data_IF_545912336661
#
_entry.id   IF_545912336661
#
_cell.length_a   1.000
_cell.length_b   1.000
_cell.length_c   1.000
_cell.angle_alpha   90.00
_cell.angle_beta   90.00
_cell.angle_gamma   90.00
#
_symmetry.space_group_name_H-M   'P 1'
#
loop_
_entity.id
_entity.type
_entity.pdbx_description
1 polymer ?
#
# COMPACT_ATOMS: atom_id res chain seq x y z
N UNK A 1 31.04 9.41 17.18
CA UNK A 1 29.26 9.32 17.42
C UNK A 1 28.96 9.37 16.24
N UNK A 2 28.39 8.19 15.84
CA UNK A 2 28.27 7.88 14.46
C UNK A 2 26.06 8.66 14.76
N UNK A 3 25.73 9.45 13.31
CA UNK A 3 24.36 10.15 14.13
C UNK A 3 23.76 8.68 13.30
N UNK A 4 22.87 8.03 13.96
CA UNK A 4 21.99 6.99 13.67
C UNK A 4 21.24 7.71 12.26
N UNK A 5 20.98 7.27 10.92
CA UNK A 5 19.85 7.91 10.10
C UNK A 5 18.97 7.59 10.93
N UNK A 6 17.71 8.36 10.75
CA UNK A 6 16.83 7.70 11.90
C UNK A 6 15.89 7.25 10.25
N UNK A 7 15.32 5.78 10.26
CA UNK A 7 14.72 4.93 9.64
C UNK A 7 13.49 6.23 9.87
N UNK A 8 13.42 6.18 7.94
CA UNK A 8 12.22 6.71 7.70
C UNK A 8 11.13 5.68 6.86
N UNK A 9 9.64 5.77 6.97
CA UNK A 9 9.14 4.65 5.42
C UNK A 9 9.51 5.53 4.17
N UNK A 10 9.97 4.82 3.20
CA UNK A 10 10.10 5.52 2.05
C UNK A 10 8.90 5.99 1.27
N UNK A 11 8.93 6.58 0.76
CA UNK A 11 7.75 7.55 -0.18
C UNK A 11 7.39 7.53 -1.84
N UNK A 12 6.71 6.97 -1.97
CA UNK A 12 6.43 6.67 -3.51
C UNK A 12 5.19 7.77 -3.88
N UNK A 13 6.15 8.67 -5.00
CA UNK A 13 5.51 10.17 -5.66
C UNK A 13 5.58 9.92 -7.09
N UNK A 14 4.17 10.53 -7.27
CA UNK A 14 3.57 11.10 -8.94
C UNK A 14 3.84 12.53 -9.06
N UNK A 15 2.89 13.14 -8.44
CA UNK A 15 2.33 14.53 -8.75
C UNK A 15 2.63 15.52 -7.22
N UNK A 16 2.64 14.46 -6.56
CA UNK A 16 2.63 15.39 -5.01
C UNK A 16 4.26 16.61 -5.23
N UNK A 17 3.34 17.70 -5.48
CA UNK A 17 4.68 18.74 -5.03
C UNK A 17 4.95 19.81 -3.90
N UNK A 18 4.16 18.96 -3.15
CA UNK A 18 3.47 19.95 -1.67
C UNK A 18 5.06 19.96 -0.83
N UNK A 19 5.13 20.41 0.28
CA UNK A 19 5.56 20.52 2.19
C UNK A 19 4.83 18.72 2.32
N UNK A 20 6.12 18.86 2.95
CA UNK A 20 5.65 17.73 4.09
C UNK A 20 4.26 17.47 4.94
N UNK A 21 2.76 17.19 4.30
CA UNK A 21 1.59 16.99 5.07
C UNK A 21 1.57 15.51 4.99
N UNK A 22 1.46 15.13 5.92
CA UNK A 22 1.14 13.83 6.15
C UNK A 22 0.19 12.91 6.11
N UNK A 23 -0.90 13.25 5.12
CA UNK A 23 -1.94 13.33 4.54
C UNK A 23 -1.79 11.69 3.62
N UNK A 24 -2.29 10.99 3.85
CA UNK A 24 -2.24 9.79 2.43
C UNK A 24 -2.46 8.29 3.26
N UNK A 25 -1.43 7.85 2.39
CA UNK A 25 -1.81 6.35 2.95
C UNK A 25 -0.39 5.07 3.16
N UNK A 26 -0.05 4.41 4.33
CA UNK A 26 0.80 3.66 4.24
C UNK A 26 0.52 2.00 3.91
N UNK A 27 1.61 1.35 3.12
CA UNK A 27 1.27 -0.08 2.82
C UNK A 27 2.44 -1.01 3.60
N UNK A 28 1.92 -1.55 4.58
CA UNK A 28 2.84 -2.37 5.11
C UNK A 28 2.52 -3.68 4.92
N UNK A 29 3.74 -4.79 5.34
CA UNK A 29 3.61 -5.93 5.03
C UNK A 29 2.55 -7.01 6.04
N UNK A 30 1.86 -7.48 5.86
CA UNK A 30 0.41 -7.68 6.69
C UNK A 30 1.27 -9.60 7.04
N UNK A 31 1.25 -9.69 8.43
CA UNK A 31 1.68 -10.72 8.71
C UNK A 31 0.93 -11.34 9.72
N UNK A 32 0.40 -12.66 9.85
CA UNK A 32 -1.27 -13.51 10.38
C UNK A 32 -0.87 -13.90 11.92
N UNK A 33 0.79 -14.48 11.64
CA UNK A 33 1.37 -14.66 12.71
C UNK A 33 1.82 -14.05 13.49
N UNK A 34 1.81 -14.72 14.64
CA UNK A 34 2.20 -12.97 16.26
C UNK A 34 3.64 -13.40 16.40
N UNK A 35 4.27 -14.32 15.47
CA UNK A 35 5.50 -14.64 16.03
C UNK A 35 6.70 -13.98 15.03
N UNK A 36 6.06 -12.90 14.05
CA UNK A 36 6.70 -11.94 12.82
C UNK A 36 7.41 -10.77 13.79
N UNK A 37 8.72 -10.47 13.15
CA UNK A 37 9.34 -9.59 13.30
C UNK A 37 8.70 -8.15 13.35
N UNK A 38 9.20 -7.33 14.39
CA UNK A 38 8.57 -5.95 14.41
C UNK A 38 8.84 -5.00 13.25
N UNK A 39 8.14 -4.94 12.03
CA UNK A 39 7.66 -4.29 10.66
C UNK A 39 8.69 -2.83 10.71
N UNK A 40 9.48 -2.75 10.08
CA UNK A 40 10.78 -1.66 9.73
C UNK A 40 9.82 -0.86 8.99
N UNK A 41 10.21 0.26 8.83
CA UNK A 41 9.88 1.54 8.29
C UNK A 41 10.37 1.57 7.00
N UNK A 42 11.59 0.95 6.81
CA UNK A 42 11.71 0.83 5.17
C UNK A 42 11.72 -0.41 4.93
N UNK A 43 10.55 -1.15 5.12
CA UNK A 43 9.63 -2.34 4.57
C UNK A 43 8.23 -2.02 4.34
N UNK A 44 8.24 -0.56 5.04
CA UNK A 44 6.65 0.41 4.36
C UNK A 44 6.78 1.15 3.15
N UNK A 45 5.50 1.30 2.91
CA UNK A 45 5.63 2.80 1.33
C UNK A 45 4.74 3.58 2.30
N UNK A 46 4.70 4.61 2.12
CA UNK A 46 4.28 5.69 2.26
C UNK A 46 3.44 6.27 0.21
N UNK A 47 2.41 6.86 0.53
CA UNK A 47 2.18 7.72 -0.80
C UNK A 47 0.36 8.11 -0.52
N UNK A 48 1.11 9.54 -1.24
CA UNK A 48 0.21 10.89 -0.59
C UNK A 48 -1.62 10.42 -1.44
N UNK A 49 -2.45 11.00 -0.81
CA UNK A 49 -3.62 10.73 -1.01
C UNK A 49 -3.94 11.31 -2.63
N UNK A 50 -3.32 12.42 -3.18
CA UNK A 50 -3.61 13.08 -4.40
C UNK A 50 -2.65 11.98 -5.02
N UNK A 51 -1.66 11.02 -5.31
CA UNK A 51 -1.15 10.04 -5.79
C UNK A 51 -1.93 8.58 -5.72
N UNK A 52 -2.36 8.41 -4.58
CA UNK A 52 -3.30 7.48 -3.97
C UNK A 52 -4.40 7.54 -4.83
N UNK A 53 -4.67 8.38 -5.44
CA UNK A 53 -6.27 8.47 -6.42
C UNK A 53 -6.34 7.57 -7.54
N UNK A 54 -5.13 7.50 -8.07
CA UNK A 54 -4.85 6.63 -9.33
C UNK A 54 -4.73 4.59 -8.97
N UNK A 55 -4.71 4.31 -8.08
CA UNK A 55 -4.81 3.22 -7.17
C UNK A 55 -5.76 2.82 -6.61
N UNK A 56 -6.69 3.72 -5.85
CA UNK A 56 -7.82 3.48 -5.40
C UNK A 56 -9.16 2.79 -6.41
N UNK A 57 -8.92 2.97 -7.46
CA UNK A 57 -10.10 2.16 -8.08
C UNK A 57 -9.79 0.75 -7.54
N UNK A 58 -8.65 0.26 -8.22
CA UNK A 58 -8.68 -1.56 -8.47
C UNK A 58 -8.58 -1.85 -7.26
N UNK A 59 -8.02 -0.91 -6.00
CA UNK A 59 -8.52 -1.70 -4.05
C UNK A 59 -9.55 -1.43 -3.56
N UNK A 60 -10.27 -0.75 -4.50
CA UNK A 60 -12.03 -0.49 -4.34
C UNK A 60 -12.63 -2.04 -4.95
N UNK A 61 -12.11 -2.16 -6.37
CA UNK A 61 -12.70 -3.53 -6.75
C UNK A 61 -12.86 -5.49 -5.88
N UNK A 62 -11.86 -4.91 -4.89
CA UNK A 62 -11.69 -6.41 -4.20
C UNK A 62 -12.67 -6.05 -3.13
N UNK A 63 -13.27 -5.33 -2.86
CA UNK A 63 -14.32 -4.79 -1.33
C UNK A 63 -15.51 -5.41 -2.00
N UNK A 64 -16.18 -6.22 -1.15
CA UNK A 64 -16.31 -6.39 -0.06
C UNK A 64 -15.13 -7.59 0.25
N UNK A 65 -14.78 -7.52 1.96
CA UNK A 65 -13.35 -8.53 1.73
C UNK A 65 -13.36 -9.39 3.07
N UNK A 66 -12.76 -10.00 3.70
CA UNK A 66 -13.10 -10.39 5.24
C UNK A 66 -11.78 -9.96 5.83
N UNK A 67 -12.01 -9.72 6.57
CA UNK A 67 -10.65 -8.97 7.83
C UNK A 67 -10.16 -10.29 8.11
N UNK A 68 -8.96 -10.39 7.77
CA UNK A 68 -7.94 -12.18 8.14
C UNK A 68 -8.06 -11.79 9.41
N UNK A 69 -8.23 -11.36 10.66
CA UNK A 69 -7.73 -11.37 12.01
C UNK A 69 -8.80 -11.47 12.86
N UNK A 70 -9.82 -10.75 12.30
CA UNK A 70 -10.87 -10.47 13.28
C UNK A 70 -12.52 -11.19 12.55
N UNK A 71 -12.25 -11.98 11.37
CA UNK A 71 -13.12 -12.78 10.54
C UNK A 71 -14.26 -11.83 10.30
N UNK A 72 -14.57 -10.51 10.43
CA UNK A 72 -15.77 -9.20 10.13
C UNK A 72 -15.32 -8.41 8.35
N UNK A 73 -16.69 -8.90 7.98
CA UNK A 73 -16.74 -8.23 6.67
C UNK A 73 -16.52 -6.51 6.51
N UNK A 74 -14.93 -6.47 5.92
CA UNK A 74 -14.80 -5.13 5.15
C UNK A 74 -15.87 -4.89 4.07
N UNK A 75 -16.31 -3.94 4.14
CA UNK A 75 -17.79 -3.64 3.19
C UNK A 75 -16.54 -3.12 2.13
N UNK A 76 -16.15 -1.82 2.53
CA UNK A 76 -15.70 -1.19 1.82
C UNK A 76 -14.51 -0.86 2.04
N UNK A 77 -13.21 0.28 1.26
CA UNK A 77 -11.98 0.99 1.61
C UNK A 77 -12.36 1.87 2.77
N UNK A 78 -11.71 1.70 4.18
CA UNK A 78 -11.85 2.75 4.80
C UNK A 78 -10.35 3.87 5.09
N UNK A 79 -10.41 5.41 4.41
CA UNK A 79 -9.87 5.65 4.52
C UNK A 79 -9.05 6.38 6.01
N UNK A 80 -9.70 5.89 6.77
CA UNK A 80 -9.20 6.72 7.99
C UNK A 80 -8.63 5.42 9.15
N UNK A 81 -8.67 3.79 8.47
CA UNK A 81 -8.48 2.74 9.40
C UNK A 81 -7.82 2.13 8.37
N UNK A 82 -7.60 0.81 9.16
CA UNK A 82 -6.39 -0.32 8.86
C UNK A 82 -7.47 -0.97 7.56
N UNK A 83 -7.12 -1.70 6.73
CA UNK A 83 -7.07 -2.24 5.17
C UNK A 83 -6.49 -3.56 5.06
N UNK A 84 -6.51 -4.55 6.40
CA UNK A 84 -6.10 -5.66 5.44
C UNK A 84 -6.43 -6.08 4.43
N UNK A 85 -5.56 -6.50 2.99
CA UNK A 85 -5.79 -7.35 2.24
C UNK A 85 -4.88 -8.68 2.25
N UNK A 86 -5.40 -9.63 2.22
CA UNK A 86 -4.29 -10.68 1.96
C UNK A 86 -3.72 -10.96 0.78
N UNK A 87 -2.60 -11.85 0.19
CA UNK A 87 -1.91 -12.22 -0.37
C UNK A 87 -2.68 -12.66 -2.18
N UNK A 88 -3.53 -13.26 -1.95
CA UNK A 88 -4.34 -13.71 -2.75
C UNK A 88 -5.20 -12.84 -3.58
N UNK A 89 -5.68 -11.92 -2.87
CA UNK A 89 -6.28 -10.59 -3.74
C UNK A 89 -5.68 -10.04 -4.13
N UNK A 90 -4.33 -9.36 -3.81
CA UNK A 90 -3.16 -8.77 -4.77
C UNK A 90 -3.13 -8.84 -6.00
N UNK A 91 -3.08 -10.70 -6.13
CA UNK A 91 -3.26 -10.62 -7.47
C UNK A 91 -3.98 -10.39 -8.36
N UNK A 92 -5.16 -9.22 -7.89
CA UNK A 92 -6.08 -8.87 -8.81
C UNK A 92 -6.19 -7.90 -8.88
N UNK A 93 -5.53 -6.91 -7.47
CA UNK A 93 -5.28 -5.20 -7.72
C UNK A 93 -4.22 -5.10 -8.52
N UNK A 94 -2.92 -5.74 -8.31
CA UNK A 94 -1.63 -6.24 -9.32
C UNK A 94 -2.37 -6.14 -11.02
N UNK A 95 -3.14 -7.08 -11.08
CA UNK A 95 -3.48 -7.23 -12.91
C UNK A 95 -4.73 -5.79 -13.23
N UNK A 96 -5.71 -5.77 -12.07
CA UNK A 96 -5.84 -3.91 -12.24
C UNK A 96 -4.63 -2.99 -13.32
N UNK A 97 -3.75 -2.98 -12.00
CA UNK A 97 -3.29 -1.36 -12.00
C UNK A 97 -1.95 -1.41 -13.65
N UNK A 98 -1.73 -3.27 -13.82
CA UNK A 98 -1.14 -3.19 -14.98
C UNK A 98 -1.61 -3.28 -16.08
N UNK A 99 -3.02 -3.23 -16.19
CA UNK A 99 -3.96 -3.25 -17.26
C UNK A 99 -4.50 -1.47 -17.40
N UNK A 100 -4.16 -0.93 -16.61
CA UNK A 100 -4.28 0.46 -16.50
C UNK A 100 -4.07 1.43 -17.74
N UNK A 101 -4.54 1.70 -18.95
CA UNK A 101 -4.41 2.41 -20.40
C UNK A 101 -4.28 3.91 -19.24
N UNK A 102 -3.01 4.24 -19.59
CA UNK A 102 -1.87 5.71 -19.07
C UNK A 102 -1.87 6.52 -20.25
N UNK A 103 -2.42 7.77 -20.30
CA UNK A 103 -1.54 8.50 -21.15
C UNK A 103 -0.10 9.07 -20.84
N UNK A 104 0.08 9.64 -19.76
CA UNK A 104 1.02 9.99 -19.41
C UNK A 104 2.55 9.13 -18.89
N UNK A 105 3.43 9.13 -19.19
CA UNK A 105 4.55 7.90 -19.22
C UNK A 105 5.06 8.38 -17.53
N UNK A 106 4.68 9.14 -16.93
CA UNK A 106 5.24 9.80 -15.65
C UNK A 106 4.63 8.27 -14.57
N UNK A 107 3.19 8.58 -14.64
CA UNK A 107 1.85 7.76 -14.27
C UNK A 107 2.38 5.96 -14.41
N UNK A 108 2.84 5.69 -15.43
CA UNK A 108 3.40 4.36 -15.91
C UNK A 108 3.86 4.08 -15.33
N UNK A 109 5.54 4.85 -15.21
CA UNK A 109 6.54 4.29 -13.96
C UNK A 109 5.94 4.46 -12.35
N UNK A 110 5.52 5.41 -12.24
CA UNK A 110 5.02 5.36 -10.57
C UNK A 110 4.12 3.92 -10.61
N UNK A 111 2.42 3.31 -11.19
CA UNK A 111 2.04 2.53 -10.80
C UNK A 111 3.45 1.03 -11.36
N UNK A 112 4.59 1.11 -12.21
CA UNK A 112 5.13 0.21 -12.29
C UNK A 112 5.75 -0.03 -11.02
N UNK A 113 6.66 0.98 -10.55
CA UNK A 113 7.76 1.04 -9.07
C UNK A 113 6.21 0.48 -8.00
N UNK A 114 4.93 0.81 -7.91
CA UNK A 114 4.44 0.05 -6.87
C UNK A 114 4.30 -1.17 -7.20
N UNK A 115 4.10 -2.03 -8.40
CA UNK A 115 3.62 -3.08 -8.44
C UNK A 115 4.73 -4.06 -8.60
N UNK A 116 6.22 -3.46 -8.81
CA UNK A 116 7.55 -4.56 -8.33
C UNK A 116 7.26 -4.00 -6.55
N UNK A 117 7.01 -2.74 -6.10
CA UNK A 117 6.95 -3.20 -4.49
C UNK A 117 6.08 -4.33 -3.78
N UNK A 118 5.27 -4.04 -4.25
CA UNK A 118 3.74 -5.33 -3.67
C UNK A 118 4.03 -6.65 -3.95
N UNK A 119 5.03 -6.87 -4.99
CA UNK A 119 5.16 -8.64 -5.85
C UNK A 119 6.38 -8.52 -4.61
N UNK A 120 7.41 -7.57 -4.18
CA UNK A 120 8.72 -7.91 -3.51
C UNK A 120 7.99 -8.30 -2.34
N UNK A 121 7.06 -7.73 -1.98
CA UNK A 121 6.50 -7.48 -0.23
C UNK A 121 5.61 -8.84 -0.03
N UNK A 122 5.12 -9.35 -0.93
CA UNK A 122 4.12 -10.54 -1.26
C UNK A 122 5.38 -11.90 -1.38
N UNK A 123 6.71 -11.84 -1.52
CA UNK A 123 7.25 -12.46 -2.05
C UNK A 123 7.35 -13.76 -0.10
N UNK A 124 7.25 -12.73 0.73
CA UNK A 124 7.60 -13.28 2.06
C UNK A 124 6.53 -12.67 3.07
N UNK A 125 5.16 -11.93 3.09
CA UNK A 125 4.32 -11.33 3.70
C UNK A 125 2.89 -12.31 3.91
N UNK A 126 2.21 -12.23 4.49
CA UNK A 126 1.00 -13.36 3.89
C UNK A 126 -0.34 -11.90 3.24
N UNK A 127 0.89 -11.25 3.03
CA UNK A 127 -0.83 -9.98 2.26
C UNK A 127 0.27 -8.40 2.75
N UNK A 128 -0.54 -7.28 2.29
CA UNK A 128 -0.40 -6.04 2.91
C UNK A 128 -1.84 -5.43 3.56
N UNK A 129 -1.09 -4.75 4.27
CA UNK A 129 -2.43 -3.30 5.16
C UNK A 129 -2.21 -2.28 4.49
N UNK A 130 -3.22 -1.50 4.45
CA UNK A 130 -3.44 -0.16 4.19
C UNK A 130 -4.11 0.37 5.29
N UNK A 131 -3.14 1.48 5.48
CA UNK A 131 -3.81 2.04 6.81
C UNK A 131 -3.78 3.71 6.49
N UNK A 132 -4.42 4.61 6.25
CA UNK A 132 -4.87 5.78 6.13
C UNK A 132 -4.91 6.79 7.31
N UNK A 133 -4.79 8.01 6.64
CA UNK A 133 -4.81 8.88 7.64
C UNK A 133 -5.59 10.68 7.63
N UNK A 134 -6.65 10.04 6.94
CA UNK A 134 -7.16 11.11 6.47
C UNK A 134 -8.42 11.95 7.40
#
# INVERSE_FOLDING_TARGET
MQRQAKSKIPVLLYQYEGTERNIGFTLSPLYMNEDVREIRQEDMLFIYDEDFKHIRPAINRVFPLTDPRSGEELEAFDPCWDNPIVKKVWAVVLSELEQVKVAEPELRVFLDSLTVWIRNVLESADGIEITGNL
#
